data_IF_817655425710
#
_entry.id   IF_817655425710
#
_cell.length_a   1.000
_cell.length_b   1.000
_cell.length_c   1.000
_cell.angle_alpha   90.00
_cell.angle_beta   90.00
_cell.angle_gamma   90.00
#
_symmetry.space_group_name_H-M   'P 1'
#
loop_
_entity.id
_entity.type
_entity.pdbx_description
1 polymer ?
#
# COMPACT_ATOMS: atom_id res chain seq x y z
N UNK A 1 36.46 4.10 -39.60
CA UNK A 1 36.27 5.73 -39.24
C UNK A 1 37.02 6.25 -38.49
N UNK A 2 37.85 7.38 -38.94
CA UNK A 2 39.33 8.03 -38.44
C UNK A 2 38.63 9.68 -37.12
N UNK A 3 39.41 9.11 -36.12
CA UNK A 3 38.66 10.30 -35.07
C UNK A 3 38.21 11.58 -35.73
N UNK A 4 39.34 12.12 -36.31
CA UNK A 4 39.43 13.55 -37.38
C UNK A 4 38.42 13.40 -37.79
N UNK A 5 37.71 12.63 -38.95
CA UNK A 5 36.22 12.28 -39.51
C UNK A 5 35.00 12.51 -38.68
N UNK A 6 35.36 11.68 -37.31
CA UNK A 6 34.01 12.04 -36.52
C UNK A 6 34.08 13.41 -35.44
N UNK A 7 35.26 14.20 -35.33
CA UNK A 7 34.86 15.26 -34.50
C UNK A 7 34.93 16.14 -35.87
N UNK A 8 35.24 16.71 -37.06
CA UNK A 8 34.91 17.03 -38.41
C UNK A 8 32.80 17.12 -38.74
N UNK A 9 32.83 16.04 -38.66
CA UNK A 9 31.00 15.70 -38.55
C UNK A 9 30.41 16.33 -37.30
N UNK A 10 30.92 16.24 -35.85
CA UNK A 10 30.72 16.63 -35.03
C UNK A 10 30.34 18.39 -35.23
N UNK A 11 31.74 19.26 -35.33
CA UNK A 11 31.59 20.05 -35.43
C UNK A 11 30.90 20.67 -36.76
N UNK A 12 30.34 19.93 -37.39
CA UNK A 12 29.38 20.73 -38.62
C UNK A 12 27.89 20.70 -38.17
N UNK A 13 27.73 19.84 -37.16
CA UNK A 13 26.48 19.52 -36.98
C UNK A 13 26.44 19.86 -35.13
N UNK A 14 26.85 20.44 -34.99
CA UNK A 14 27.32 21.03 -33.54
C UNK A 14 25.97 21.19 -32.84
N UNK A 15 25.07 22.22 -33.35
CA UNK A 15 24.21 23.08 -32.89
C UNK A 15 22.54 21.62 -32.56
N UNK A 16 22.79 20.98 -33.72
CA UNK A 16 21.75 19.62 -33.30
C UNK A 16 22.23 18.89 -32.65
N UNK A 17 23.40 18.61 -32.18
CA UNK A 17 24.50 17.94 -30.93
C UNK A 17 23.47 18.52 -29.66
N UNK A 18 23.55 19.91 -29.72
CA UNK A 18 23.12 20.82 -28.69
C UNK A 18 21.98 20.97 -28.41
N UNK A 19 21.09 20.85 -29.30
CA UNK A 19 19.55 20.85 -29.21
C UNK A 19 18.88 19.52 -28.20
N UNK A 20 19.76 18.39 -28.59
CA UNK A 20 19.63 16.85 -28.57
C UNK A 20 19.77 17.04 -27.31
N UNK A 21 20.91 17.32 -26.65
CA UNK A 21 21.53 16.98 -25.47
C UNK A 21 20.45 17.88 -24.46
N UNK A 22 20.21 18.74 -24.55
CA UNK A 22 19.01 19.44 -24.09
C UNK A 22 17.73 18.98 -23.47
N UNK A 23 17.15 18.55 -25.12
CA UNK A 23 16.04 17.73 -25.36
C UNK A 23 15.90 16.49 -24.32
N UNK A 24 16.95 15.85 -24.50
CA UNK A 24 17.06 14.54 -23.60
C UNK A 24 17.03 14.94 -22.25
N UNK A 25 17.87 16.03 -21.72
CA UNK A 25 18.21 16.20 -20.36
C UNK A 25 16.44 16.77 -19.61
N UNK A 26 15.70 17.51 -20.50
CA UNK A 26 14.38 18.13 -19.99
C UNK A 26 13.29 16.88 -20.33
N UNK A 27 13.75 15.92 -20.80
CA UNK A 27 12.49 14.56 -20.90
C UNK A 27 13.08 14.30 -20.05
N UNK A 28 14.36 13.88 -19.43
CA UNK A 28 14.55 13.31 -18.40
C UNK A 28 14.13 13.56 -17.64
N UNK A 29 14.26 14.71 -16.91
CA UNK A 29 14.07 15.55 -15.68
C UNK A 29 12.43 15.45 -15.48
N UNK A 30 11.63 16.03 -16.67
CA UNK A 30 10.18 15.79 -17.00
C UNK A 30 9.72 14.30 -16.83
N UNK A 31 10.08 13.09 -16.96
CA UNK A 31 9.92 11.90 -16.77
C UNK A 31 10.20 11.81 -15.07
N UNK A 32 11.41 11.92 -14.82
CA UNK A 32 11.19 11.59 -13.15
C UNK A 32 10.69 12.38 -12.02
N UNK A 33 9.93 13.65 -12.84
CA UNK A 33 9.14 14.30 -12.22
C UNK A 33 8.28 14.01 -12.23
N UNK A 34 7.52 13.41 -13.18
CA UNK A 34 5.70 12.83 -13.31
C UNK A 34 5.69 11.51 -12.73
N UNK A 35 7.14 10.39 -12.81
CA UNK A 35 6.92 9.45 -12.15
C UNK A 35 6.81 9.31 -10.84
N UNK A 36 5.57 9.03 -10.07
CA UNK A 36 5.05 8.68 -9.39
C UNK A 36 5.16 7.24 -8.64
N UNK A 37 5.63 6.96 -8.14
CA UNK A 37 5.98 5.32 -7.24
C UNK A 37 4.89 5.02 -6.49
N UNK A 38 4.33 6.03 -5.74
CA UNK A 38 3.16 6.20 -4.50
C UNK A 38 2.00 6.08 -5.33
N UNK A 39 1.51 6.61 -6.18
CA UNK A 39 0.75 7.38 -7.38
C UNK A 39 -0.48 5.88 -6.74
N UNK A 40 0.22 4.11 -7.24
CA UNK A 40 -1.15 2.87 -7.12
C UNK A 40 -0.91 2.97 -5.26
N UNK A 41 -0.41 3.39 -4.38
CA UNK A 41 -0.39 2.61 -3.57
C UNK A 41 -1.20 3.71 -2.88
N UNK A 42 -1.25 5.63 -2.91
CA UNK A 42 -2.04 6.57 -2.48
C UNK A 42 -3.38 6.25 -3.07
N UNK A 43 -3.59 5.75 -4.08
CA UNK A 43 -4.97 5.44 -4.90
C UNK A 43 -5.95 3.97 -4.27
N UNK A 44 -4.86 3.19 -3.68
CA UNK A 44 -5.80 1.92 -2.94
C UNK A 44 -5.72 2.51 -1.46
N UNK A 45 -4.82 3.79 -1.12
CA UNK A 45 -5.18 3.64 0.50
C UNK A 45 -6.47 4.64 0.38
N UNK A 46 -6.71 5.73 -0.53
CA UNK A 46 -7.50 6.21 -0.67
C UNK A 46 -9.23 5.47 -1.17
N UNK A 47 -8.95 4.51 -1.64
CA UNK A 47 -10.18 3.48 -1.70
C UNK A 47 -10.71 2.58 -0.76
N UNK A 48 -9.41 2.33 0.02
CA UNK A 48 -9.90 1.70 1.37
C UNK A 48 -10.23 2.71 2.42
N UNK A 49 -9.59 4.30 2.54
CA UNK A 49 -10.60 4.92 3.23
C UNK A 49 -11.95 5.34 3.06
N UNK A 50 -11.92 5.33 1.85
CA UNK A 50 -13.49 5.83 1.01
C UNK A 50 -14.36 4.48 1.49
N UNK A 51 -14.26 3.15 1.05
CA UNK A 51 -14.79 2.38 1.84
C UNK A 51 -15.06 2.04 3.31
N UNK A 52 -14.13 2.44 4.20
CA UNK A 52 -14.38 2.26 5.43
C UNK A 52 -15.32 3.43 5.68
N UNK A 53 -14.96 4.51 5.35
CA UNK A 53 -16.01 5.81 5.59
C UNK A 53 -17.57 5.39 4.81
N UNK A 54 -17.75 5.31 3.92
CA UNK A 54 -18.89 4.17 2.92
C UNK A 54 -19.73 3.21 4.30
N UNK A 55 -18.83 2.29 4.67
CA UNK A 55 -19.17 1.15 5.91
C UNK A 55 -18.77 1.45 7.21
N UNK A 56 -19.35 2.34 8.14
CA UNK A 56 -18.92 2.99 9.08
C UNK A 56 -19.58 1.92 10.25
N UNK A 57 -20.19 0.47 9.73
CA UNK A 57 -20.50 -0.24 11.02
C UNK A 57 -19.73 -1.29 10.51
N UNK A 58 -18.79 -2.12 9.57
CA UNK A 58 -18.04 -3.11 9.44
C UNK A 58 -15.91 -2.37 10.35
N UNK A 59 -15.99 -2.77 11.43
CA UNK A 59 -14.54 -2.87 11.64
C UNK A 59 -13.59 -3.00 10.50
N UNK A 60 -13.93 -3.80 9.67
CA UNK A 60 -13.21 -3.91 8.35
C UNK A 60 -13.15 -3.35 7.79
N UNK A 61 -13.68 -2.99 6.80
CA UNK A 61 -14.35 -2.64 5.50
C UNK A 61 -13.24 -2.30 4.53
N UNK A 62 -13.03 -2.33 3.79
CA UNK A 62 -11.82 -2.18 2.75
C UNK A 62 -10.20 -3.22 2.87
N UNK A 63 -10.34 -3.84 4.01
CA UNK A 63 -8.86 -4.48 3.88
C UNK A 63 -8.08 -5.34 2.95
N UNK A 64 -9.13 -6.24 2.16
CA UNK A 64 -8.76 -6.56 1.07
C UNK A 64 -8.01 -5.65 -0.22
N UNK A 65 -8.60 -4.41 -0.14
CA UNK A 65 -8.11 -3.13 -0.99
C UNK A 65 -6.49 -2.64 -0.81
N UNK A 66 -6.38 -3.02 0.33
CA UNK A 66 -4.76 -2.69 0.87
C UNK A 66 -3.93 -3.44 -0.22
N UNK A 67 -2.48 -2.38 -0.33
CA UNK A 67 -1.43 -2.06 -1.25
C UNK A 67 -0.94 -4.05 -0.67
N UNK A 68 -0.52 -4.38 -1.65
CA UNK A 68 0.33 -5.90 -1.37
C UNK A 68 1.50 -5.69 -0.50
N UNK A 69 1.91 -4.55 -0.33
CA UNK A 69 3.59 -4.47 0.58
C UNK A 69 2.79 -4.21 1.51
N UNK A 70 1.67 -4.10 2.08
CA UNK A 70 0.89 -4.00 3.78
C UNK A 70 0.09 -5.24 3.87
N UNK A 71 -0.50 -6.03 3.03
CA UNK A 71 -1.01 -7.15 3.55
C UNK A 71 -0.81 -8.00 4.17
N UNK A 72 1.30 -7.98 4.42
CA UNK A 72 1.88 -9.03 5.50
C UNK A 72 1.76 -8.62 6.50
N UNK A 73 1.95 -6.95 6.86
CA UNK A 73 1.34 -6.30 8.09
C UNK A 73 -0.07 -6.72 8.69
N UNK A 74 -1.34 -6.52 7.77
CA UNK A 74 -2.56 -6.96 7.96
C UNK A 74 -2.75 -8.44 8.51
N UNK A 75 -1.89 -9.35 7.72
CA UNK A 75 -1.72 -10.90 8.11
C UNK A 75 -1.27 -10.95 9.99
N UNK A 76 -0.53 -10.26 9.91
CA UNK A 76 0.37 -10.03 11.04
C UNK A 76 -0.35 -9.46 12.40
N UNK A 77 -1.42 -8.50 12.15
CA UNK A 77 -2.51 -7.43 12.90
C UNK A 77 -3.55 -8.57 13.03
N UNK A 78 -4.12 -9.45 12.40
CA UNK A 78 -5.33 -10.49 12.52
C UNK A 78 -4.75 -11.79 13.50
N UNK A 79 -3.21 -12.06 13.36
CA UNK A 79 -2.97 -13.34 13.74
C UNK A 79 -2.20 -13.36 15.26
N UNK A 80 -2.11 -11.47 15.25
CA UNK A 80 -1.26 -11.37 16.57
C UNK A 80 -1.96 -10.71 17.92
N UNK A 81 -1.65 -10.54 18.49
CA UNK A 81 -2.26 -10.11 19.77
C UNK A 81 -1.83 -8.81 19.80
N UNK A 82 -2.09 -7.94 18.98
CA UNK A 82 -1.56 -6.39 18.93
C UNK A 82 -2.87 -5.79 19.38
N UNK A 83 -3.03 -4.73 20.39
CA UNK A 83 -4.22 -4.27 20.79
C UNK A 83 -4.69 -3.06 19.23
N UNK A 84 -3.66 -2.35 18.85
CA UNK A 84 -3.99 -1.97 18.26
C UNK A 84 -3.07 -2.14 16.49
N UNK A 85 -4.00 -1.27 15.37
CA UNK A 85 -3.04 -1.78 13.76
C UNK A 85 -2.01 -0.66 13.69
N UNK A 86 -1.78 0.39 14.60
CA UNK A 86 -0.37 1.35 14.87
C UNK A 86 0.71 0.52 15.56
N UNK A 87 0.57 -0.58 15.85
CA UNK A 87 1.48 -1.10 16.19
C UNK A 87 2.27 -2.25 15.88
N UNK A 88 1.38 -2.64 14.92
CA UNK A 88 1.90 -3.71 13.40
C UNK A 88 2.24 -3.06 12.05
N UNK A 89 1.41 -1.37 11.75
CA UNK A 89 1.68 -1.11 10.37
C UNK A 89 2.53 0.08 10.54
N UNK A 90 3.47 -0.51 9.80
CA UNK A 90 4.90 0.80 9.00
C UNK A 90 4.68 1.13 8.16
N UNK A 91 5.23 2.36 7.46
CA UNK A 91 5.22 2.69 6.58
C UNK A 91 6.43 2.11 6.09
N UNK A 92 6.09 1.55 4.64
CA UNK A 92 7.40 0.99 3.92
C UNK A 92 8.02 1.57 2.74
N UNK A 93 8.97 2.05 2.91
CA UNK A 93 9.86 2.96 1.78
C UNK A 93 9.35 2.40 0.69
N UNK A 94 8.94 2.56 -0.57
CA UNK A 94 9.44 2.46 -1.99
C UNK A 94 11.20 2.62 -2.86
N UNK A 95 11.83 1.90 -2.57
CA UNK A 95 13.06 1.73 -3.00
C UNK A 95 12.88 2.84 -4.50
N UNK A 96 13.79 3.81 -4.18
CA UNK A 96 14.05 4.83 -5.43
C UNK A 96 14.41 4.63 -6.83
N UNK A 97 14.03 4.58 -7.88
CA UNK A 97 14.66 4.46 -9.11
C UNK A 97 14.81 5.50 -10.00
N UNK A 98 15.74 6.21 -10.47
CA UNK A 98 15.63 7.08 -11.75
C UNK A 98 14.97 6.20 -12.66
N UNK A 99 14.30 6.93 -13.79
CA UNK A 99 13.88 6.13 -15.01
C UNK A 99 14.53 7.02 -16.07
N UNK A 100 14.97 6.17 -17.79
CA UNK A 100 15.44 7.30 -18.20
C UNK A 100 17.11 7.66 -18.17
N UNK A 101 17.70 6.66 -17.92
CA UNK A 101 19.06 7.15 -17.03
C UNK A 101 20.00 6.90 -18.48
N UNK A 102 19.76 6.03 -19.54
CA UNK A 102 20.70 5.96 -20.77
C UNK A 102 20.43 7.13 -21.52
N UNK A 103 19.35 7.50 -22.05
CA UNK A 103 19.41 9.21 -22.50
C UNK A 103 20.17 10.32 -21.67
N UNK A 104 20.42 9.90 -20.32
CA UNK A 104 20.94 11.09 -19.97
C UNK A 104 22.25 10.98 -19.75
N UNK A 105 22.43 9.59 -19.99
CA UNK A 105 23.95 9.61 -19.81
C UNK A 105 24.74 9.88 -21.18
N UNK A 106 23.87 9.33 -22.64
CA UNK A 106 24.01 9.76 -23.95
C UNK A 106 24.12 11.04 -24.12
N UNK A 107 23.38 11.94 -23.21
CA UNK A 107 23.52 13.81 -23.38
C UNK A 107 24.26 14.05 -22.85
N UNK A 108 24.95 13.33 -21.40
CA UNK A 108 26.04 13.71 -21.06
C UNK A 108 27.36 13.46 -21.91
N UNK A 109 27.51 12.54 -22.62
CA UNK A 109 28.50 11.83 -23.29
C UNK A 109 28.40 12.84 -24.38
N UNK A 110 27.53 13.89 -24.80
CA UNK A 110 27.51 14.69 -26.01
C UNK A 110 28.02 15.90 -25.48
N UNK A 111 28.15 16.09 -23.93
CA UNK A 111 28.07 17.30 -23.17
C UNK A 111 29.65 17.17 -23.10
N UNK A 112 30.48 15.96 -23.27
CA UNK A 112 31.81 15.62 -22.93
C UNK A 112 32.46 15.63 -24.60
N UNK A 113 31.80 15.65 -25.49
CA UNK A 113 32.04 15.64 -26.81
C UNK A 113 32.05 17.47 -26.97
N UNK A 114 31.80 17.76 -26.34
CA UNK A 114 31.65 19.22 -26.13
C UNK A 114 33.05 20.12 -25.70
N UNK A 115 33.72 19.26 -24.84
CA UNK A 115 34.88 19.59 -24.25
C UNK A 115 35.79 19.29 -24.77
N UNK A 116 35.66 18.21 -25.54
CA UNK A 116 37.10 17.44 -26.32
C UNK A 116 37.07 18.65 -27.41
N UNK A 117 35.79 19.06 -28.34
CA UNK A 117 36.21 19.51 -29.87
C UNK A 117 36.66 20.90 -28.46
N UNK A 118 36.29 21.57 -27.62
CA UNK A 118 36.76 23.00 -27.83
C UNK A 118 38.58 23.10 -27.13
N UNK A 119 38.67 21.56 -26.36
CA UNK A 119 40.06 21.52 -26.23
C UNK A 119 41.17 21.24 -27.47
N UNK A 120 40.50 20.84 -28.81
CA UNK A 120 41.12 20.20 -30.14
C UNK A 120 40.88 21.55 -30.99
N UNK A 121 39.86 21.81 -30.85
CA UNK A 121 39.75 23.01 -32.07
C UNK A 121 39.32 24.39 -31.46
N UNK A 122 40.61 24.85 -31.80
CA UNK A 122 40.84 26.51 -31.33
C UNK A 122 39.80 27.38 -30.71
N UNK A 123 39.83 27.62 -29.17
CA UNK A 123 39.01 28.27 -28.65
C UNK A 123 37.68 28.85 -28.94
N UNK A 124 36.47 27.93 -29.35
CA UNK A 124 35.40 28.31 -29.59
C UNK A 124 34.66 28.66 -27.95
N UNK A 125 34.73 29.75 -27.34
CA UNK A 125 34.25 29.93 -25.81
C UNK A 125 32.92 29.17 -26.07
N UNK A 126 31.87 29.67 -26.91
CA UNK A 126 30.21 28.72 -27.27
C UNK A 126 30.63 27.38 -27.13
N UNK A 127 31.46 26.60 -27.11
CA UNK A 127 31.48 24.89 -26.43
C UNK A 127 31.30 24.81 -25.15
N UNK A 128 32.22 25.58 -24.54
CA UNK A 128 32.14 25.85 -23.14
C UNK A 128 31.29 26.26 -22.50
N UNK A 129 30.85 27.08 -23.16
CA UNK A 129 29.74 27.98 -22.66
C UNK A 129 28.37 26.93 -22.50
N UNK A 130 28.02 25.69 -23.79
CA UNK A 130 27.35 25.29 -23.76
C UNK A 130 27.19 23.55 -22.77
N UNK A 131 28.52 23.51 -22.39
CA UNK A 131 28.91 22.20 -21.93
C UNK A 131 28.41 22.95 -19.94
N UNK A 132 29.16 23.72 -19.51
CA UNK A 132 29.02 24.65 -18.77
C UNK A 132 27.52 24.77 -18.66
N UNK A 133 26.40 25.42 -19.19
CA UNK A 133 24.82 25.53 -19.24
C UNK A 133 24.67 24.13 -18.79
N UNK A 134 25.03 23.35 -19.79
CA UNK A 134 24.01 22.01 -19.82
C UNK A 134 24.46 21.29 -18.52
N UNK A 135 25.66 21.38 -17.53
CA UNK A 135 26.11 21.07 -16.63
C UNK A 135 25.29 21.57 -15.43
N UNK A 136 24.79 23.07 -15.39
CA UNK A 136 24.12 23.84 -14.91
C UNK A 136 22.70 23.64 -14.60
N UNK A 137 22.32 23.00 -15.71
CA UNK A 137 20.70 22.57 -15.98
C UNK A 137 20.92 21.23 -15.54
N UNK A 138 21.77 20.54 -15.50
CA UNK A 138 21.54 19.12 -14.94
C UNK A 138 21.61 19.03 -13.23
N UNK A 139 22.22 19.77 -12.67
CA UNK A 139 22.14 19.61 -11.44
C UNK A 139 20.86 20.05 -11.10
N UNK A 140 20.54 21.50 -11.79
CA UNK A 140 19.24 21.85 -11.00
C UNK A 140 18.13 20.53 -11.62
N UNK A 141 17.98 19.47 -12.54
CA UNK A 141 17.18 18.51 -12.44
C UNK A 141 17.13 17.72 -11.44
N UNK A 142 18.29 17.32 -11.00
CA UNK A 142 18.68 16.44 -10.08
C UNK A 142 18.46 16.64 -8.75
N UNK A 143 18.52 17.85 -8.50
CA UNK A 143 18.40 19.20 -7.27
C UNK A 143 16.39 18.85 -7.58
N UNK A 144 15.41 19.47 -8.48
CA UNK A 144 14.20 19.18 -8.61
C UNK A 144 13.64 17.84 -8.26
N UNK A 145 14.19 16.61 -9.29
CA UNK A 145 14.16 15.44 -8.97
C UNK A 145 14.14 14.65 -7.55
N UNK A 146 15.34 15.03 -6.61
CA UNK A 146 15.23 14.80 -5.19
C UNK A 146 14.15 15.81 -4.31
N UNK A 147 14.42 16.85 -5.09
CA UNK A 147 12.92 17.45 -3.70
C UNK A 147 11.63 17.06 -4.04
N UNK A 148 11.41 16.62 -5.48
CA UNK A 148 9.92 16.01 -5.86
C UNK A 148 9.68 14.66 -5.20
N UNK A 149 10.66 13.86 -5.09
CA UNK A 149 10.87 12.34 -4.68
C UNK A 149 10.58 12.64 -2.74
N UNK A 150 11.34 13.56 -2.39
CA UNK A 150 10.65 14.00 -1.15
C UNK A 150 9.63 14.24 -0.58
N UNK A 151 8.93 15.34 -1.48
CA UNK A 151 7.49 15.65 -1.77
C UNK A 151 6.23 14.11 -2.21
N UNK A 152 6.90 13.78 -2.71
CA UNK A 152 6.37 12.65 -2.96
C UNK A 152 5.88 11.70 -1.70
N UNK A 153 6.99 11.30 -1.39
CA UNK A 153 7.21 10.35 0.27
C UNK A 153 6.80 10.98 1.12
N UNK A 154 6.92 12.20 1.73
CA UNK A 154 5.62 12.79 2.68
C UNK A 154 4.24 13.06 2.05
N UNK A 155 3.54 13.34 1.31
CA UNK A 155 2.64 12.81 0.83
C UNK A 155 2.38 11.37 1.37
N UNK A 156 2.62 10.56 0.36
CA UNK A 156 2.56 9.01 1.29
C UNK A 156 2.70 8.47 2.31
N UNK A 157 3.41 9.18 3.23
CA UNK A 157 3.41 9.16 4.36
C UNK A 157 2.02 9.97 5.22
N UNK A 158 1.71 10.73 5.00
CA UNK A 158 0.19 11.61 5.39
C UNK A 158 -0.99 10.81 4.72
N UNK A 159 -0.67 10.27 3.66
CA UNK A 159 -2.11 9.24 3.71
C UNK A 159 -1.88 7.90 4.37
N UNK A 160 -0.84 7.71 4.26
CA UNK A 160 -0.69 6.32 5.50
C UNK A 160 -1.18 6.56 6.38
N UNK A 161 -0.57 7.60 7.23
CA UNK A 161 -1.26 8.16 8.80
C UNK A 161 -2.65 8.16 8.85
N UNK A 162 -3.32 8.94 7.70
CA UNK A 162 -4.53 9.07 7.75
C UNK A 162 -5.38 7.69 7.98
N UNK A 163 -4.77 7.08 7.12
CA UNK A 163 -4.74 5.22 6.82
C UNK A 163 -5.03 4.58 8.33
N UNK A 164 -4.04 4.85 8.81
CA UNK A 164 -3.69 4.29 10.23
C UNK A 164 -4.91 4.29 10.91
N UNK A 165 -4.77 6.24 11.29
CA UNK A 165 -5.45 6.57 12.35
C UNK A 165 -7.21 6.16 12.25
N UNK A 166 -7.39 5.79 10.96
CA UNK A 166 -8.70 5.65 10.67
C UNK A 166 -8.89 4.48 11.06
N UNK A 167 -8.17 3.09 10.99
CA UNK A 167 -7.91 1.79 11.54
C UNK A 167 -7.91 1.80 12.81
N UNK A 168 -7.27 2.57 13.65
CA UNK A 168 -7.02 2.55 15.16
C UNK A 168 -8.54 2.71 15.96
N UNK A 169 -9.30 4.09 14.77
CA UNK A 169 -10.51 4.62 15.60
C UNK A 169 -11.74 3.27 15.52
N UNK A 170 -11.49 2.32 14.29
CA UNK A 170 -12.61 1.15 14.06
C UNK A 170 -11.73 -0.38 15.12
N UNK A 171 -10.47 0.07 15.51
CA UNK A 171 -10.47 -1.12 16.62
C UNK A 171 -11.01 -1.28 18.05
N UNK A 172 -11.31 0.48 18.07
CA UNK A 172 -11.47 0.95 19.09
C UNK A 172 -13.23 0.51 19.37
N UNK A 173 -14.28 0.40 18.25
CA UNK A 173 -15.35 -0.09 17.98
C UNK A 173 -15.43 -1.59 18.55
N UNK A 174 -16.78 -1.27 19.45
CA UNK A 174 -16.71 -2.77 20.40
C UNK A 174 -17.01 -3.66 19.22
N UNK A 175 -16.53 -5.06 19.05
CA UNK A 175 -16.70 -5.77 18.16
C UNK A 175 -18.52 -6.19 18.11
N UNK A 176 -19.15 -5.64 17.09
CA UNK A 176 -20.47 -6.07 17.03
C UNK A 176 -20.42 -8.08 16.85
N UNK A 177 -21.18 -8.50 18.00
CA UNK A 177 -21.25 -9.54 18.22
C UNK A 177 -22.05 -9.96 17.39
N UNK A 178 -21.55 -11.08 16.34
CA UNK A 178 -22.78 -11.74 15.14
C UNK A 178 -24.17 -12.27 16.12
N UNK A 179 -24.85 -12.00 15.80
CA UNK A 179 -26.58 -12.35 16.37
C UNK A 179 -26.13 -13.45 16.69
N UNK A 180 -25.49 -14.47 16.10
CA UNK A 180 -24.87 -15.96 16.47
C UNK A 180 -23.91 -16.01 17.74
N UNK A 181 -22.95 -15.19 17.55
CA UNK A 181 -21.98 -15.36 18.74
C UNK A 181 -22.79 -14.71 20.41
N UNK A 182 -23.97 -14.21 20.16
CA UNK A 182 -24.88 -13.79 21.48
C UNK A 182 -25.66 -14.94 21.72
N UNK A 183 -26.70 -15.18 20.43
CA UNK A 183 -27.27 -16.80 20.95
C UNK A 183 -26.39 -17.86 21.27
N UNK A 184 -24.99 -17.88 20.85
CA UNK A 184 -24.29 -19.09 21.39
C UNK A 184 -24.05 -18.69 23.20
N UNK A 185 -24.40 -17.23 22.87
CA UNK A 185 -23.54 -17.20 25.19
C UNK A 185 -24.82 -17.28 25.45
N UNK A 186 -25.73 -17.15 25.05
CA UNK A 186 -27.29 -17.85 26.02
C UNK A 186 -27.53 -18.70 25.79
N UNK A 187 -27.20 -19.67 24.89
CA UNK A 187 -27.02 -21.40 24.81
C UNK A 187 -26.36 -21.58 25.88
N UNK A 188 -24.94 -21.12 25.98
CA UNK A 188 -24.05 -21.88 27.08
C UNK A 188 -24.40 -21.05 28.58
N UNK A 189 -24.86 -20.21 28.59
CA UNK A 189 -25.80 -19.87 30.00
C UNK A 189 -26.70 -20.30 30.12
N UNK A 190 -27.74 -21.03 29.55
CA UNK A 190 -28.35 -22.12 29.85
C UNK A 190 -27.68 -23.13 30.39
N UNK A 191 -26.88 -23.68 29.52
CA UNK A 191 -26.07 -25.16 29.61
C UNK A 191 -25.18 -25.08 31.56
N UNK A 192 -24.85 -23.73 31.70
CA UNK A 192 -24.56 -23.27 33.14
C UNK A 192 -25.38 -23.41 34.56
N UNK A 193 -26.50 -23.14 34.15
CA UNK A 193 -27.73 -23.69 34.95
C UNK A 193 -28.22 -24.62 35.35
N UNK A 194 -27.97 -25.70 35.23
CA UNK A 194 -28.38 -27.44 35.53
C UNK A 194 -29.94 -26.99 34.18
N UNK A 195 -29.83 -27.49 33.44
CA UNK A 195 -30.39 -27.51 32.35
C UNK A 195 -31.64 -28.78 32.59
N UNK A 196 -33.02 -28.27 32.58
CA UNK A 196 -33.80 -28.76 32.15
C UNK A 196 -34.90 -29.21 30.47
N UNK A 197 -36.01 -30.02 31.04
CA UNK A 197 -36.49 -29.99 29.83
C UNK A 197 -36.95 -28.51 28.85
N UNK A 198 -37.40 -27.51 29.95
CA UNK A 198 -37.72 -26.35 29.30
C UNK A 198 -36.60 -25.53 28.88
N UNK A 199 -35.41 -25.89 29.23
CA UNK A 199 -34.23 -25.13 28.61
C UNK A 199 -33.91 -25.91 27.76
N UNK A 200 -33.84 -27.21 27.06
CA UNK A 200 -34.19 -27.67 25.53
C UNK A 200 -34.61 -27.35 24.45
N UNK A 201 -35.75 -27.03 25.97
CA UNK A 201 -37.29 -26.04 24.42
C UNK A 201 -37.22 -24.78 23.76
N UNK A 202 -36.36 -24.14 24.72
CA UNK A 202 -35.69 -22.83 24.62
C UNK A 202 -34.99 -22.95 23.39
N UNK A 203 -33.81 -23.11 23.82
CA UNK A 203 -32.59 -23.70 23.05
C UNK A 203 -32.60 -23.92 21.46
N UNK A 204 -33.94 -24.74 21.48
CA UNK A 204 -34.65 -25.01 20.42
C UNK A 204 -35.32 -24.31 19.58
N UNK A 205 -36.28 -23.42 20.22
CA UNK A 205 -36.81 -21.94 19.53
C UNK A 205 -35.34 -21.04 19.38
N UNK A 206 -34.32 -20.41 20.31
CA UNK A 206 -33.25 -19.92 20.01
C UNK A 206 -32.34 -20.54 18.64
N UNK A 207 -32.11 -22.18 18.36
CA UNK A 207 -32.15 -22.67 17.08
C UNK A 207 -33.00 -22.08 15.59
N UNK A 208 -34.23 -22.64 16.00
CA UNK A 208 -35.15 -22.16 15.06
C UNK A 208 -35.31 -20.80 14.74
N UNK A 209 -35.67 -19.79 15.63
CA UNK A 209 -34.97 -18.46 15.10
C UNK A 209 -34.22 -18.22 14.45
N UNK A 210 -33.29 -18.32 14.36
CA UNK A 210 -31.76 -18.03 13.76
C UNK A 210 -31.61 -18.52 12.80
N UNK A 211 -32.87 -19.13 11.97
CA UNK A 211 -33.31 -19.36 10.62
C UNK A 211 -32.00 -20.69 9.72
N UNK A 212 -32.96 -21.67 9.52
CA UNK A 212 -32.53 -22.35 8.51
C UNK A 212 -32.27 -22.04 7.35
N UNK A 213 -32.52 -20.84 6.69
CA UNK A 213 -32.17 -20.26 5.73
C UNK A 213 -31.27 -19.35 4.54
N UNK A 214 -30.38 -18.36 6.21
CA UNK A 214 -29.17 -18.41 5.34
C UNK A 214 -27.93 -19.44 5.77
N UNK A 215 -26.77 -19.07 4.53
CA UNK A 215 -25.66 -19.71 4.07
C UNK A 215 -24.76 -19.72 5.10
N UNK A 216 -24.54 -20.46 6.29
CA UNK A 216 -24.10 -20.26 7.46
C UNK A 216 -22.48 -20.66 7.14
N UNK A 217 -21.31 -20.17 7.74
CA UNK A 217 -19.89 -20.18 7.37
C UNK A 217 -19.47 -21.49 8.38
N UNK A 218 -18.70 -22.87 7.55
CA UNK A 218 -18.22 -23.42 8.58
C UNK A 218 -18.17 -22.88 9.89
N UNK A 219 -17.46 -22.08 10.66
CA UNK A 219 -17.37 -21.56 11.51
C UNK A 219 -17.99 -21.47 12.45
N UNK A 220 -18.97 -21.04 12.00
CA UNK A 220 -20.15 -20.61 12.73
C UNK A 220 -20.50 -21.85 13.05
N UNK A 221 -21.20 -22.67 12.34
CA UNK A 221 -21.45 -23.89 12.19
C UNK A 221 -20.89 -24.63 13.46
N UNK A 222 -19.52 -24.78 13.29
CA UNK A 222 -18.78 -25.26 14.50
C UNK A 222 -19.01 -24.82 16.00
N UNK A 223 -19.27 -23.39 15.88
CA UNK A 223 -19.36 -22.95 17.14
C UNK A 223 -20.70 -23.21 17.76
N UNK A 224 -21.75 -23.37 17.16
CA UNK A 224 -23.07 -23.60 17.24
C UNK A 224 -23.10 -25.05 17.90
N UNK A 225 -22.43 -26.12 16.97
CA UNK A 225 -22.29 -27.19 17.35
C UNK A 225 -21.70 -27.49 18.84
N UNK A 226 -20.66 -27.10 19.29
CA UNK A 226 -20.13 -26.75 20.42
C UNK A 226 -20.74 -26.73 21.37
N UNK A 227 -21.30 -25.66 21.58
CA UNK A 227 -22.85 -24.80 22.21
C UNK A 227 -23.46 -26.09 22.77
N UNK A 228 -24.54 -26.58 21.45
CA UNK A 228 -25.48 -27.44 21.84
C UNK A 228 -25.03 -28.79 22.37
N UNK A 229 -23.78 -29.17 21.99
CA UNK A 229 -23.17 -30.83 22.45
C UNK A 229 -22.50 -30.40 24.48
N UNK A 230 -22.09 -29.13 24.33
CA UNK A 230 -21.96 -28.59 26.08
C UNK A 230 -23.35 -28.73 26.55
N UNK A 231 -24.92 -28.24 26.12
CA UNK A 231 -25.79 -28.17 26.66
C UNK A 231 -26.33 -29.33 26.86
N UNK A 232 -26.59 -30.64 25.86
CA UNK A 232 -26.30 -32.01 25.98
C UNK A 232 -25.84 -32.93 27.00
N UNK A 233 -24.28 -32.47 27.09
CA UNK A 233 -23.56 -33.29 28.04
C UNK A 233 -23.65 -32.93 29.69
N UNK A 234 -24.15 -31.64 29.68
CA UNK A 234 -24.74 -30.99 31.04
C UNK A 234 -25.89 -31.11 31.92
N UNK A 235 -27.10 -31.65 30.36
CA UNK A 235 -28.37 -32.73 30.46
C UNK A 235 -28.20 -33.78 30.88
N UNK A 236 -27.32 -34.94 30.11
CA UNK A 236 -26.94 -36.21 30.32
C UNK A 236 -26.77 -36.10 31.82
N UNK A 237 -25.08 -35.35 32.10
CA UNK A 237 -24.67 -35.43 33.41
C UNK A 237 -25.50 -35.22 34.59
N UNK A 238 -27.00 -34.79 34.23
CA UNK A 238 -27.68 -34.43 35.90
C UNK A 238 -28.96 -35.30 35.46
N UNK A 239 -29.16 -35.92 34.31
CA UNK A 239 -30.55 -37.29 34.38
C UNK A 239 -29.94 -38.34 35.06
N UNK A 240 -28.65 -38.36 34.77
CA UNK A 240 -27.86 -39.30 35.06
C UNK A 240 -27.36 -39.76 36.82
N UNK A 241 -28.07 -38.51 36.98
CA UNK A 241 -27.59 -38.05 38.87
C UNK A 241 -28.77 -38.20 39.71
N UNK A 242 -29.77 -38.03 38.63
CA UNK A 242 -31.24 -37.92 39.26
C UNK A 242 -31.72 -39.29 39.58
#
# INVERSE_FOLDING_TARGET
MNFAKCIEFFNTYDVFFAIGMFVLLVLFAVVNLIADRYRRQNRRFNAAVSDMLAHPNASFAGAEKLPEEYRRQWRAFLGGSAEKPSDVFEFVPLKRRLVSIIPFVCSALCAVLFVVAFVLDTLRTSYLLVSLLYVSVAVHAFVLIRHANIAKTLRAKRLFAKFVALLNRRADLPERKTPIDESVREINRIAKKSPDESALVRVADILRSMGLSEKRTVEQQRKINNAVNGLLQSFTARTAKA
#
